data_IF_342251370320
#
_entry.id   IF_342251370320
#
_cell.length_a   1.000
_cell.length_b   1.000
_cell.length_c   1.000
_cell.angle_alpha   90.00
_cell.angle_beta   90.00
_cell.angle_gamma   90.00
#
_symmetry.space_group_name_H-M   'P 1'
#
loop_
_entity.id
_entity.type
_entity.pdbx_description
1 polymer ?
#
# COMPACT_ATOMS: atom_id res chain seq x y z
N UNK A 1 -1.42 -7.33 -5.68
CA UNK A 1 -2.17 -7.81 -7.51
C UNK A 1 -1.56 -8.86 -7.41
N UNK A 2 -2.75 -9.64 -8.17
CA UNK A 2 -2.25 -10.82 -8.93
C UNK A 2 -0.70 -11.01 -9.97
N UNK A 3 -0.63 -12.33 -9.54
CA UNK A 3 0.93 -12.23 -10.41
C UNK A 3 2.12 -11.52 -9.94
N UNK A 4 2.16 -10.83 -9.07
CA UNK A 4 3.18 -9.97 -8.57
C UNK A 4 4.54 -10.96 -6.73
N UNK A 5 5.63 -10.91 -7.82
CA UNK A 5 6.20 -11.08 -6.96
C UNK A 5 6.98 -10.80 -5.54
N UNK A 6 6.72 -11.37 -4.58
CA UNK A 6 7.01 -10.55 -3.45
C UNK A 6 8.63 -11.10 -2.75
N UNK A 7 9.47 -10.42 -2.40
CA UNK A 7 10.47 -10.94 -2.25
C UNK A 7 11.11 -10.01 -0.65
N UNK A 8 10.05 -11.00 0.31
CA UNK A 8 10.25 -10.90 1.94
C UNK A 8 11.39 -11.51 2.11
N UNK A 9 11.91 -10.71 3.57
CA UNK A 9 13.50 -10.79 3.54
C UNK A 9 12.90 -10.73 5.56
N UNK A 10 14.10 -10.97 6.36
CA UNK A 10 14.04 -10.85 7.89
C UNK A 10 13.90 -9.37 7.82
N UNK A 11 13.77 -8.59 7.49
CA UNK A 11 13.59 -7.11 8.07
C UNK A 11 11.99 -6.38 7.64
N UNK A 12 11.49 -7.69 6.68
CA UNK A 12 9.71 -7.57 6.87
C UNK A 12 9.17 -8.00 7.67
N UNK A 13 9.91 -9.15 8.51
CA UNK A 13 9.23 -10.04 9.61
C UNK A 13 9.72 -9.56 10.97
N UNK A 14 10.66 -8.66 11.01
CA UNK A 14 11.03 -7.71 11.94
C UNK A 14 10.13 -6.42 12.16
N UNK A 15 10.21 -5.68 11.22
CA UNK A 15 8.92 -4.50 11.00
C UNK A 15 7.66 -5.46 11.58
N UNK A 16 6.77 -6.10 10.77
CA UNK A 16 5.59 -6.78 11.26
C UNK A 16 5.24 -6.96 12.23
N UNK A 17 6.24 -7.73 12.65
CA UNK A 17 5.84 -8.49 14.41
C UNK A 17 5.85 -7.11 15.12
N UNK A 18 7.00 -6.27 15.06
CA UNK A 18 6.69 -4.90 15.97
C UNK A 18 5.52 -3.71 15.48
N UNK A 19 5.32 -4.05 14.40
CA UNK A 19 3.85 -3.40 14.05
C UNK A 19 2.41 -4.35 14.57
N UNK A 20 2.29 -5.30 14.58
CA UNK A 20 1.27 -6.63 15.18
C UNK A 20 1.50 -6.40 16.53
N UNK A 21 2.49 -6.66 17.39
CA UNK A 21 2.88 -6.16 18.89
C UNK A 21 1.85 -5.12 19.12
N UNK A 22 1.83 -3.91 18.63
CA UNK A 22 1.50 -2.81 18.71
C UNK A 22 0.04 -2.62 18.66
N UNK A 23 -0.43 -3.65 17.65
CA UNK A 23 -1.77 -3.66 17.13
C UNK A 23 -2.47 -4.26 18.31
N UNK A 24 -2.35 -5.20 19.10
CA UNK A 24 -2.35 -6.22 20.23
C UNK A 24 -2.87 -5.42 21.27
N UNK A 25 -2.76 -3.91 21.56
CA UNK A 25 -2.86 -3.28 22.63
C UNK A 25 -3.70 -2.43 22.62
N UNK A 26 -4.30 -2.10 21.13
CA UNK A 26 -5.55 -1.68 21.15
C UNK A 26 -6.68 -2.50 20.82
N UNK A 27 -7.70 -1.89 21.86
CA UNK A 27 -8.78 -2.90 22.10
C UNK A 27 -10.12 -1.99 21.10
N UNK A 28 -10.03 -2.46 19.73
CA UNK A 28 -10.82 -1.95 18.68
C UNK A 28 -12.02 -2.95 17.91
N UNK A 29 -12.24 -2.68 17.02
CA UNK A 29 -13.42 -3.12 16.15
C UNK A 29 -12.49 -3.44 15.10
N UNK A 30 -12.91 -3.44 13.79
CA UNK A 30 -12.47 -3.13 12.74
C UNK A 30 -11.77 -2.27 12.61
N UNK A 31 -10.17 -2.29 11.85
CA UNK A 31 -9.31 -1.27 11.35
C UNK A 31 -8.95 -0.96 10.14
N UNK A 32 -8.77 0.16 9.99
CA UNK A 32 -7.92 0.51 8.56
C UNK A 32 -6.96 0.44 8.54
N UNK A 33 -5.69 0.16 7.63
CA UNK A 33 -3.83 0.50 8.14
C UNK A 33 -3.71 0.65 6.76
N UNK A 34 -3.38 1.88 6.49
CA UNK A 34 -2.40 2.35 5.45
C UNK A 34 -1.26 2.37 5.36
N UNK A 35 -0.19 1.49 4.47
CA UNK A 35 0.76 1.45 4.54
C UNK A 35 1.76 1.94 2.96
N UNK A 36 2.18 3.02 3.11
CA UNK A 36 2.66 3.92 2.28
C UNK A 36 4.32 4.48 1.80
N UNK A 37 4.46 4.43 0.88
CA UNK A 37 6.04 4.49 0.57
C UNK A 37 6.38 4.43 -0.78
N UNK A 38 7.86 4.71 -1.38
CA UNK A 38 8.00 4.73 -2.96
C UNK A 38 7.87 3.32 -3.44
N UNK A 39 8.68 3.23 -4.79
CA UNK A 39 8.51 2.18 -5.45
C UNK A 39 9.73 1.44 -4.94
N UNK A 40 9.27 -0.33 -4.87
CA UNK A 40 10.47 -0.95 -4.54
C UNK A 40 10.44 -0.92 -2.97
N UNK A 41 9.72 0.05 -2.06
CA UNK A 41 10.12 0.38 -0.68
C UNK A 41 9.80 -0.87 0.63
N UNK A 42 9.43 -2.27 -0.68
CA UNK A 42 8.89 -3.30 0.49
C UNK A 42 7.20 -2.97 0.87
N UNK A 43 6.22 -2.25 0.49
CA UNK A 43 5.28 -2.09 1.02
C UNK A 43 4.56 -3.46 1.03
N UNK A 44 3.94 -3.93 -0.03
CA UNK A 44 2.99 -5.34 -0.56
C UNK A 44 3.61 -6.38 0.14
N UNK A 45 5.09 -6.41 0.44
CA UNK A 45 5.80 -7.45 1.41
C UNK A 45 4.83 -7.37 2.57
N UNK A 46 5.60 -6.46 3.19
CA UNK A 46 4.96 -5.84 4.48
C UNK A 46 3.24 -5.79 5.08
N UNK A 47 3.23 -5.92 4.26
CA UNK A 47 1.39 -6.09 4.34
C UNK A 47 1.24 -7.80 4.57
N UNK A 48 1.76 -8.47 3.72
CA UNK A 48 1.50 -9.52 3.49
C UNK A 48 1.99 -10.43 4.41
N UNK A 49 3.39 -9.93 5.31
CA UNK A 49 3.78 -10.64 6.39
C UNK A 49 2.44 -10.09 7.66
N UNK A 50 2.63 -8.81 8.03
CA UNK A 50 0.73 -8.35 8.69
C UNK A 50 0.42 -9.52 8.68
N UNK A 51 -0.58 -9.24 7.47
CA UNK A 51 -1.40 -10.18 7.38
C UNK A 51 -1.52 -12.01 7.62
N UNK A 52 -0.22 -12.67 7.22
CA UNK A 52 -0.06 -13.63 7.98
C UNK A 52 0.06 -13.82 9.05
N UNK A 53 0.58 -12.86 10.29
CA UNK A 53 1.05 -12.76 11.57
C UNK A 53 -0.47 -12.93 12.35
N UNK A 54 -1.08 -11.50 11.97
CA UNK A 54 -2.83 -11.64 12.10
C UNK A 54 -2.83 -12.80 12.04
N UNK A 55 -3.38 -13.44 11.07
CA UNK A 55 -3.91 -14.61 10.68
C UNK A 55 -3.14 -15.60 12.24
N UNK A 56 -2.08 -15.84 12.33
CA UNK A 56 -1.44 -16.73 13.14
C UNK A 56 -2.04 -16.37 14.46
N UNK A 57 -2.79 -15.26 15.10
CA UNK A 57 -3.43 -14.79 16.04
C UNK A 57 -4.32 -14.96 16.32
N UNK A 58 -5.01 -15.52 15.00
CA UNK A 58 -6.64 -15.84 15.26
C UNK A 58 -7.44 -14.43 14.23
N UNK A 59 -6.85 -13.87 13.77
CA UNK A 59 -7.80 -12.38 13.54
C UNK A 59 -7.49 -12.17 12.22
N UNK A 60 -8.62 -12.11 10.89
CA UNK A 60 -8.27 -11.83 9.39
C UNK A 60 -7.93 -10.59 9.43
N UNK A 61 -7.04 -10.36 8.43
CA UNK A 61 -6.90 -9.40 7.46
C UNK A 61 -6.83 -9.38 5.77
N UNK A 62 -7.58 -8.41 5.36
CA UNK A 62 -7.74 -8.14 3.90
C UNK A 62 -7.02 -7.32 3.20
N UNK A 63 -6.14 -7.55 2.65
CA UNK A 63 -4.96 -6.69 1.72
C UNK A 63 -6.09 -5.78 0.10
N UNK A 64 -6.37 -4.43 0.36
CA UNK A 64 -6.20 -3.99 -0.30
C UNK A 64 -5.64 -3.04 -1.40
N UNK A 65 -4.78 -3.54 -2.72
CA UNK A 65 -4.08 -3.05 -3.14
C UNK A 65 -4.47 -1.80 -3.97
N UNK A 66 -4.19 -0.50 -3.78
CA UNK A 66 -4.41 0.83 -4.38
C UNK A 66 -3.98 0.94 -6.16
N UNK A 67 -3.33 0.13 -6.38
CA UNK A 67 -2.23 0.16 -7.74
C UNK A 67 -3.88 -0.90 -8.74
N UNK A 68 -4.80 -1.41 -7.89
CA UNK A 68 -6.12 -2.10 -8.51
C UNK A 68 -6.96 -0.80 -8.89
N UNK A 69 -6.56 0.12 -8.82
CA UNK A 69 -8.04 1.52 -8.58
C UNK A 69 -7.55 2.36 -9.45
N UNK A 70 -5.84 2.18 -10.01
CA UNK A 70 -6.14 3.14 -11.32
C UNK A 70 -7.18 3.69 -12.01
N UNK A 71 -7.34 4.64 -13.00
CA UNK A 71 -8.70 5.32 -13.86
C UNK A 71 -8.17 4.81 -15.31
N UNK A 72 -6.40 4.76 -15.33
CA UNK A 72 -6.03 4.23 -16.90
C UNK A 72 -5.20 2.43 -16.49
N UNK A 73 -5.55 1.60 -17.36
CA UNK A 73 -4.94 0.46 -17.87
C UNK A 73 -3.69 0.38 -17.47
N UNK A 74 -2.93 -0.38 -16.69
CA UNK A 74 -1.41 -0.69 -16.74
C UNK A 74 -1.03 -0.44 -18.00
N UNK A 75 -1.72 -1.30 -19.10
CA UNK A 75 -1.20 -0.82 -20.22
C UNK A 75 -1.12 0.27 -21.18
N UNK A 76 -2.33 1.43 -20.57
CA UNK A 76 -2.77 2.31 -21.57
C UNK A 76 -1.54 3.82 -20.75
N UNK A 77 -1.60 3.67 -19.24
CA UNK A 77 -0.85 4.65 -18.29
C UNK A 77 0.47 5.38 -18.62
N UNK A 78 1.26 4.59 -19.24
CA UNK A 78 2.63 4.99 -19.88
C UNK A 78 2.45 6.16 -21.12
N UNK A 79 1.49 5.74 -22.11
CA UNK A 79 0.81 6.35 -23.25
C UNK A 79 0.13 7.72 -22.32
N UNK A 80 -0.83 7.82 -21.53
CA UNK A 80 -1.42 8.09 -21.06
C UNK A 80 -0.39 9.76 -20.62
N UNK A 81 0.44 9.08 -19.95
CA UNK A 81 1.58 9.93 -18.46
C UNK A 81 2.06 10.56 -19.64
N UNK A 82 2.75 10.34 -20.74
CA UNK A 82 3.75 10.89 -21.81
C UNK A 82 2.61 12.36 -22.66
N UNK A 83 1.16 11.75 -22.70
CA UNK A 83 0.45 12.99 -23.25
C UNK A 83 -0.23 13.78 -23.00
N UNK A 84 -0.26 13.70 -21.25
CA UNK A 84 -0.86 14.74 -20.23
C UNK A 84 0.32 15.38 -19.68
N UNK A 85 1.30 14.85 -19.66
CA UNK A 85 2.39 15.37 -18.98
C UNK A 85 3.23 14.30 -17.81
N UNK A 86 4.35 14.70 -16.87
CA UNK A 86 4.63 13.84 -15.77
C UNK A 86 3.94 14.74 -14.60
N UNK A 87 3.22 15.90 -14.65
CA UNK A 87 2.18 16.81 -13.72
C UNK A 87 0.94 16.02 -13.23
N UNK A 88 0.45 15.19 -14.88
CA UNK A 88 -0.63 14.63 -14.36
C UNK A 88 -0.34 13.44 -13.11
N UNK A 89 1.01 13.08 -12.96
CA UNK A 89 1.31 11.96 -12.34
C UNK A 89 0.88 12.09 -10.80
N UNK A 90 0.00 11.27 -9.95
CA UNK A 90 0.33 11.27 -8.28
C UNK A 90 -1.54 11.13 -8.12
N UNK A 91 -2.00 11.66 -7.28
CA UNK A 91 -3.33 11.56 -6.67
C UNK A 91 -4.45 11.17 -7.65
N UNK A 92 -4.83 12.03 -8.70
CA UNK A 92 -5.68 12.20 -9.50
C UNK A 92 -5.64 10.94 -10.53
N UNK A 93 -4.65 9.97 -10.86
CA UNK A 93 -4.61 9.40 -11.57
C UNK A 93 -5.26 7.77 -10.68
N UNK A 94 -6.12 7.89 -9.42
CA UNK A 94 -6.86 7.10 -8.96
C UNK A 94 -8.65 7.62 -8.65
N UNK A 95 -8.72 5.94 -8.69
CA UNK A 95 -10.02 6.49 -8.25
C UNK A 95 -10.48 6.20 -6.93
N UNK A 96 -10.13 7.39 -5.99
CA UNK A 96 -10.84 7.86 -4.71
C UNK A 96 -11.71 7.56 -3.99
N UNK A 97 -13.12 7.75 -5.03
CA UNK A 97 -14.36 7.74 -4.61
C UNK A 97 -14.11 6.14 -4.38
N UNK A 98 -14.30 5.21 -5.40
CA UNK A 98 -14.25 4.07 -4.90
C UNK A 98 -13.02 3.09 -3.78
N UNK A 99 -12.17 3.75 -3.77
CA UNK A 99 -11.45 3.39 -2.30
C UNK A 99 -12.07 3.55 -1.23
N UNK A 100 -12.51 4.82 -1.57
CA UNK A 100 -13.13 5.17 0.38
C UNK A 100 -14.34 4.52 0.16
N UNK A 101 -15.61 4.42 -0.71
CA UNK A 101 -16.43 3.41 -0.82
C UNK A 101 -15.89 2.13 -0.40
N UNK A 102 -15.12 1.17 -0.76
CA UNK A 102 -14.47 -0.02 -0.28
C UNK A 102 -14.14 0.11 1.51
N UNK A 103 -13.16 1.17 1.92
CA UNK A 103 -13.31 1.56 3.40
C UNK A 103 -14.81 1.16 3.80
N UNK A 104 -15.02 2.11 3.51
CA UNK A 104 -16.44 2.86 4.65
C UNK A 104 -17.47 0.72 4.27
N UNK A 105 -17.97 0.55 3.11
CA UNK A 105 -18.21 -0.98 3.41
C UNK A 105 -17.14 -2.02 3.64
N UNK A 106 -16.26 -2.09 4.31
CA UNK A 106 -15.33 -2.80 5.43
C UNK A 106 -15.82 -2.14 6.78
N UNK A 107 -16.01 -1.02 7.24
CA UNK A 107 -16.04 -0.85 7.78
C UNK A 107 -17.47 -1.20 8.88
N UNK A 108 -18.46 -1.03 7.83
CA UNK A 108 -19.80 -1.10 7.67
C UNK A 108 -19.87 -3.00 7.83
N UNK A 109 -18.85 -3.49 7.73
CA UNK A 109 -18.67 -5.67 7.78
C UNK A 109 -19.43 -5.86 6.24
N UNK A 110 -19.52 -4.91 5.22
CA UNK A 110 -20.33 -5.44 4.18
C UNK A 110 -19.90 -6.35 3.35
N UNK A 111 -20.58 -7.05 2.28
CA UNK A 111 -19.96 -7.48 0.89
C UNK A 111 -19.28 -6.23 0.10
N UNK A 112 -18.37 -6.15 -0.18
CA UNK A 112 -17.77 -5.26 -1.61
C UNK A 112 -17.44 -5.63 -2.66
N UNK A 113 -17.23 -5.00 -3.57
CA UNK A 113 -16.64 -5.59 -5.22
C UNK A 113 -15.01 -4.74 -5.19
N UNK A 114 -14.27 -5.67 -5.45
CA UNK A 114 -12.90 -4.85 -5.48
C UNK A 114 -12.31 -5.45 -6.72
N UNK A 115 -11.88 -4.39 -7.35
CA UNK A 115 -10.95 -4.19 -8.62
C UNK A 115 -10.00 -5.52 -8.24
N UNK A 116 -9.53 -5.88 -9.24
CA UNK A 116 -8.62 -7.29 -9.11
C UNK A 116 -7.63 -7.02 -10.77
N UNK A 117 -6.31 -6.69 -10.79
CA UNK A 117 -5.53 -6.43 -11.83
C UNK A 117 -4.92 -7.62 -11.68
N UNK A 118 -4.64 -8.98 -12.98
CA UNK A 118 -3.96 -10.20 -12.84
C UNK A 118 -2.91 -9.02 -13.81
N UNK A 119 -1.16 -9.23 -13.35
CA UNK A 119 -0.56 -8.91 -14.43
C UNK A 119 0.20 -9.72 -15.12
N UNK A 120 -0.09 -10.71 -15.52
CA UNK A 120 0.28 -12.07 -15.84
C UNK A 120 -0.88 -11.69 -17.27
N UNK A 121 -1.79 -11.64 -17.16
CA UNK A 121 -2.71 -11.46 -18.56
C UNK A 121 -3.25 -10.03 -18.81
N UNK A 122 -3.02 -9.18 -18.04
CA UNK A 122 -3.46 -8.07 -18.37
C UNK A 122 -5.41 -7.94 -18.11
N UNK A 123 -5.74 -8.97 -17.29
CA UNK A 123 -6.92 -8.67 -17.11
C UNK A 123 -7.46 -8.07 -15.67
N UNK A 124 -9.02 -7.41 -16.20
CA UNK A 124 -9.40 -6.28 -14.77
C UNK A 124 -10.67 -7.70 -14.66
N UNK A 125 -10.45 -7.73 -12.93
CA UNK A 125 -10.99 -8.45 -12.51
C UNK A 125 -12.04 -7.64 -12.12
N UNK A 126 -12.95 -8.42 -10.62
CA UNK A 126 -13.56 -8.06 -9.84
C UNK A 126 -13.78 -9.34 -8.37
N UNK A 127 -13.45 -8.68 -6.96
CA UNK A 127 -13.70 -9.61 -6.35
C UNK A 127 -14.61 -9.75 -5.10
N UNK A 128 -15.78 -10.55 -5.47
CA UNK A 128 -16.48 -10.15 -4.36
C UNK A 128 -16.01 -10.48 -3.15
N UNK A 129 -15.82 -9.83 -2.13
CA UNK A 129 -15.47 -9.55 -0.37
C UNK A 129 -16.45 -9.72 0.63
N UNK A 130 -16.70 -10.74 1.14
CA UNK A 130 -17.34 -10.70 2.73
C UNK A 130 -16.36 -9.94 3.51
N UNK A 131 -17.05 -8.93 3.95
CA UNK A 131 -15.78 -8.37 4.97
C UNK A 131 -16.50 -8.64 6.80
N UNK A 132 -17.80 -9.56 6.72
CA UNK A 132 -18.15 -9.30 7.98
C UNK A 132 -17.12 -10.10 8.93
N UNK A 133 -16.51 -11.25 8.96
CA UNK A 133 -15.51 -11.91 9.99
C UNK A 133 -13.96 -11.26 9.42
N UNK A 134 -13.71 -10.00 8.62
CA UNK A 134 -12.10 -9.09 8.42
C UNK A 134 -12.18 -8.40 9.64
N UNK A 135 -11.30 -8.36 10.39
CA UNK A 135 -10.89 -7.26 11.69
C UNK A 135 -10.25 -6.14 11.22
N UNK A 136 -9.79 -6.68 9.81
CA UNK A 136 -8.59 -5.63 9.43
C UNK A 136 -8.44 -5.16 8.15
N UNK A 137 -8.17 -4.12 7.88
CA UNK A 137 -8.04 -4.08 6.37
C UNK A 137 -6.71 -3.28 5.89
N UNK A 138 -5.83 -3.36 5.33
CA UNK A 138 -4.03 -2.94 5.25
C UNK A 138 -4.43 -2.55 3.46
N UNK A 139 -4.44 -1.03 3.80
CA UNK A 139 -4.44 -0.50 2.09
C UNK A 139 -3.44 -0.25 2.17
N UNK A 140 -2.50 -0.72 0.66
CA UNK A 140 -0.84 -0.39 0.17
C UNK A 140 -0.97 -0.04 -0.84
N UNK A 141 0.28 0.77 -1.25
CA UNK A 141 0.63 1.27 -2.31
C UNK A 141 1.77 2.60 -2.48
N UNK A 142 1.25 3.53 -3.25
CA UNK A 142 2.20 4.93 -3.55
C UNK A 142 1.30 5.96 -2.51
N UNK A 143 0.23 5.77 -2.59
CA UNK A 143 -0.52 7.16 -1.85
C UNK A 143 -1.51 7.07 -1.02
N UNK A 144 -1.59 5.54 0.16
CA UNK A 144 -2.58 5.28 0.74
C UNK A 144 -3.11 6.41 2.31
N UNK A 145 -1.88 7.00 2.28
CA UNK A 145 -1.70 7.50 3.54
C UNK A 145 -2.82 8.62 2.94
N UNK A 146 -3.54 9.22 2.20
CA UNK A 146 -4.77 9.73 1.86
C UNK A 146 -5.57 9.42 2.16
N UNK A 147 -5.94 8.22 2.40
CA UNK A 147 -6.88 7.59 3.06
C UNK A 147 -7.58 8.02 3.81
N UNK A 148 -8.96 7.70 4.16
CA UNK A 148 -9.38 7.56 5.52
C UNK A 148 -8.99 6.32 6.62
N UNK A 149 -7.65 6.08 7.37
CA UNK A 149 -7.37 4.99 7.86
C UNK A 149 -6.94 5.64 9.34
N UNK A 150 -7.02 3.92 10.31
CA UNK A 150 -7.11 4.43 11.45
C UNK A 150 -5.16 3.81 12.21
N UNK A 151 -4.73 3.82 10.83
CA UNK A 151 -2.89 3.41 11.53
C UNK A 151 -2.40 3.92 9.77
N UNK A 152 -1.09 5.27 10.12
CA UNK A 152 -0.68 5.40 8.94
C UNK A 152 0.67 5.07 8.97
N UNK A 153 1.08 3.68 7.83
CA UNK A 153 2.28 3.57 8.35
C UNK A 153 3.14 3.90 7.19
N UNK A 154 4.31 4.51 7.06
CA UNK A 154 5.10 5.31 6.15
C UNK A 154 6.34 4.03 6.04
N UNK A 155 7.04 3.74 4.76
CA UNK A 155 7.94 2.94 4.62
C UNK A 155 9.50 3.92 4.71
N UNK A 156 10.10 4.52 5.27
CA UNK A 156 11.32 5.41 4.69
C UNK A 156 12.61 5.35 3.93
N UNK A 157 11.67 4.76 2.75
CA UNK A 157 13.07 4.11 1.52
C UNK A 157 12.74 4.89 0.14
N UNK A 158 13.54 6.06 -0.23
CA UNK A 158 13.63 6.32 -1.83
C UNK A 158 13.90 5.19 -2.78
N UNK A 159 13.25 5.73 -3.76
CA UNK A 159 13.56 4.90 -5.04
C UNK A 159 14.90 4.95 -5.73
N UNK A 160 15.64 5.89 -4.91
CA UNK A 160 17.25 5.75 -4.90
C UNK A 160 17.98 4.45 -4.17
N UNK A 161 17.32 4.20 -3.49
CA UNK A 161 18.03 2.93 -2.54
C UNK A 161 17.16 2.33 -2.74
N UNK A 162 15.87 1.95 -3.32
CA UNK A 162 15.37 0.55 -3.88
C UNK A 162 15.41 0.34 -5.68
N UNK A 163 16.64 0.97 -5.74
CA UNK A 163 16.91 1.11 -7.22
C UNK A 163 17.18 -0.78 -8.08
N UNK A 164 17.83 -1.21 -6.62
CA UNK A 164 18.18 -2.85 -7.08
C UNK A 164 16.41 -3.59 -6.85
N UNK A 165 15.80 -3.33 -5.91
CA UNK A 165 14.17 -4.08 -5.70
C UNK A 165 13.77 -4.29 -7.09
N UNK A 166 13.81 -2.73 -7.86
CA UNK A 166 13.17 -2.13 -8.87
C UNK A 166 13.09 -2.84 -10.01
N UNK A 167 14.52 -3.06 -10.08
CA UNK A 167 15.34 -3.99 -11.64
C UNK A 167 15.01 -5.18 -11.55
N UNK A 168 15.26 -5.96 -9.85
CA UNK A 168 14.82 -7.79 -9.55
C UNK A 168 13.24 -7.73 -10.09
N UNK A 169 12.46 -7.03 -9.59
CA UNK A 169 11.18 -6.98 -10.07
C UNK A 169 10.75 -6.65 -10.73
N UNK A 170 11.19 -6.28 -12.13
CA UNK A 170 11.18 -5.99 -13.68
C UNK A 170 10.03 -6.02 -13.94
N UNK A 171 8.95 -4.85 -13.17
CA UNK A 171 7.74 -4.14 -13.97
C UNK A 171 7.91 -3.38 -15.07
N UNK A 172 9.10 -2.41 -15.07
CA UNK A 172 8.45 -1.63 -15.80
C UNK A 172 10.02 -1.25 -16.35
N UNK A 173 10.51 -0.75 -17.58
CA UNK A 173 11.69 -0.67 -18.65
C UNK A 173 12.40 0.63 -17.87
N UNK A 174 14.01 0.23 -17.23
CA UNK A 174 14.36 2.07 -17.09
C UNK A 174 15.25 2.80 -18.04
N UNK A 175 14.03 3.35 -18.11
CA UNK A 175 14.72 4.27 -19.47
C UNK A 175 14.54 5.86 -18.48
N UNK A 176 14.73 6.89 -19.64
CA UNK A 176 15.09 8.43 -18.94
C UNK A 176 13.58 9.30 -18.63
N UNK A 177 12.07 8.51 -18.94
CA UNK A 177 10.56 8.50 -18.62
C UNK A 177 10.24 8.32 -17.65
N UNK A 178 10.78 7.37 -17.29
CA UNK A 178 10.82 6.41 -15.97
C UNK A 178 11.15 7.21 -15.00
N UNK A 179 12.70 7.51 -15.10
CA UNK A 179 13.01 8.31 -13.94
C UNK A 179 12.55 9.41 -13.59
N UNK A 180 11.66 10.61 -14.39
CA UNK A 180 10.49 11.55 -14.37
C UNK A 180 9.67 10.89 -13.65
N UNK A 181 9.26 10.21 -14.44
CA UNK A 181 8.05 9.53 -13.32
C UNK A 181 8.50 9.19 -11.81
N UNK A 182 9.58 8.05 -11.26
CA UNK A 182 9.81 8.22 -10.12
C UNK A 182 10.05 9.39 -9.25
N UNK A 183 10.74 10.42 -9.63
CA UNK A 183 11.11 11.68 -9.20
C UNK A 183 9.29 12.28 -9.18
N UNK A 184 8.60 12.20 -9.92
CA UNK A 184 7.18 13.31 -9.95
C UNK A 184 6.69 12.21 -8.44
N UNK A 185 6.78 10.82 -8.47
CA UNK A 185 6.29 9.83 -7.46
C UNK A 185 6.39 10.28 -5.96
N UNK A 186 7.91 10.33 -6.28
CA UNK A 186 8.75 10.92 -5.16
C UNK A 186 8.31 11.92 -4.55
N UNK A 187 8.15 13.28 -5.28
CA UNK A 187 7.43 14.06 -4.28
C UNK A 187 6.10 14.37 -4.18
N UNK A 188 5.25 13.48 -4.39
CA UNK A 188 3.85 12.90 -4.06
C UNK A 188 3.72 12.21 -2.92
N UNK A 189 4.70 10.99 -2.96
CA UNK A 189 4.95 10.30 -1.77
C UNK A 189 5.51 11.20 -0.44
N UNK A 190 6.08 11.87 -0.92
CA UNK A 190 7.14 12.51 0.26
C UNK A 190 5.80 13.69 0.59
N UNK A 191 5.25 14.43 -0.03
CA UNK A 191 4.26 15.20 0.45
C UNK A 191 3.05 14.33 1.59
N UNK A 192 3.26 13.54 1.73
CA UNK A 192 2.10 12.41 2.53
C UNK A 192 2.83 12.14 4.07
N UNK A 193 4.08 12.00 3.28
CA UNK A 193 4.73 11.24 4.76
C UNK A 193 4.90 12.18 6.28
N UNK A 194 4.73 13.58 6.14
CA UNK A 194 3.99 13.95 8.25
C UNK A 194 2.60 13.24 8.11
N UNK A 195 2.09 12.92 7.32
CA UNK A 195 0.95 12.03 8.11
C UNK A 195 0.71 10.86 8.04
N UNK A 196 2.28 10.42 8.26
CA UNK A 196 2.26 9.10 9.41
C UNK A 196 2.37 9.42 10.98
N UNK A 197 1.78 8.10 10.75
CA UNK A 197 1.81 8.04 12.69
C UNK A 197 3.02 6.92 13.04
N UNK A 198 3.74 5.96 12.02
CA UNK A 198 4.42 5.18 12.49
C UNK A 198 5.74 4.76 11.02
N UNK A 199 6.82 5.73 11.33
CA UNK A 199 7.57 5.28 10.20
C UNK A 199 7.90 4.29 10.60
N UNK A 200 8.64 3.12 9.42
CA UNK A 200 9.19 2.12 9.07
C UNK A 200 10.62 2.68 8.26
N UNK A 201 12.14 2.59 9.17
CA UNK A 201 13.55 3.09 8.19
C UNK A 201 13.65 2.12 7.53
N UNK A 202 15.09 2.33 7.02
CA UNK A 202 15.93 1.50 6.47
C UNK A 202 16.30 0.00 6.71
N UNK A 203 16.10 0.23 8.07
CA UNK A 203 16.58 -0.93 9.00
C UNK A 203 15.68 -1.76 9.19
N UNK A 204 14.11 -1.72 8.80
CA UNK A 204 12.98 -2.06 8.76
C UNK A 204 12.89 -1.71 10.53
N UNK A 205 13.75 -0.95 11.37
CA UNK A 205 12.96 -0.72 12.61
C UNK A 205 11.68 0.36 12.77
N UNK A 206 10.44 0.08 13.73
CA UNK A 206 9.50 0.81 13.79
C UNK A 206 9.74 1.76 14.07
N UNK A 207 8.91 3.47 14.70
CA UNK A 207 8.97 4.37 15.65
C UNK A 207 7.74 5.18 14.88
N UNK A 208 7.38 5.56 16.40
CA UNK A 208 6.58 6.48 16.46
C UNK A 208 6.54 7.79 15.60
N UNK A 209 5.99 8.85 15.28
CA UNK A 209 5.89 10.26 14.49
C UNK A 209 6.16 10.96 15.69
N UNK A 210 5.22 10.57 16.24
CA UNK A 210 4.49 11.10 17.89
C UNK A 210 4.05 10.35 18.89
N UNK A 211 3.92 11.09 20.18
CA UNK A 211 3.92 10.08 21.29
C UNK A 211 2.69 9.89 21.29
N UNK A 212 2.24 9.07 21.74
CA UNK A 212 1.05 8.44 22.15
C UNK A 212 -0.43 8.05 21.37
N UNK A 213 0.23 7.37 19.99
CA UNK A 213 -0.47 7.54 18.60
C UNK A 213 -1.39 6.08 18.89
N UNK A 214 -0.70 5.51 19.95
CA UNK A 214 -1.31 3.81 19.82
C UNK A 214 -1.76 3.40 21.90
N UNK A 215 -1.81 4.76 22.33
CA UNK A 215 -2.02 4.68 23.66
C UNK A 215 -3.35 5.34 23.80
N UNK A 216 -4.09 4.53 23.13
CA UNK A 216 -5.76 4.79 23.47
C UNK A 216 -6.66 4.06 23.56
#
# INVERSE_FOLDING_TARGET
>A
MLGDVLLITEKHEKAAEQIVDRLSRIESGKMVMAIGGESGSGKSELAHVISRRLKGKGELAKILHIDNYYRVSPQERTEWRKRYGVESIGLSEYNWNLINQNIAEFREGKEAVLPCIDLLTDQEDRLITDFEGIRYLIVEGLYPLRADADLKIFIDLTYHETKKAQILRGKEPQNEFRLQVLQREHEVVQSLRPSADLLVTKDFDVVETREGVLSA
#
